data_IF_874329582459
#
_entry.id   IF_874329582459
#
_cell.length_a   1.000
_cell.length_b   1.000
_cell.length_c   1.000
_cell.angle_alpha   90.00
_cell.angle_beta   90.00
_cell.angle_gamma   90.00
#
_symmetry.space_group_name_H-M   'P 1'
#
loop_
_entity.id
_entity.type
_entity.pdbx_description
1 polymer ?
#
# COMPACT_ATOMS: atom_id res chain seq x y z
N UNK A 1 -4.23 19.52 7.63
CA UNK A 1 -5.20 18.89 6.43
C UNK A 1 -4.88 17.83 5.98
N UNK A 2 -3.87 17.38 6.03
CA UNK A 2 -3.66 15.84 5.37
C UNK A 2 -3.75 14.80 6.47
N UNK A 3 -3.33 15.26 8.02
CA UNK A 3 -3.48 13.96 9.28
C UNK A 3 -5.08 13.48 8.87
N UNK A 4 -5.97 14.54 8.90
CA UNK A 4 -7.33 14.21 9.30
C UNK A 4 -8.17 13.21 8.25
N UNK A 5 -7.63 13.45 6.66
CA UNK A 5 -8.27 12.35 6.01
C UNK A 5 -7.16 10.77 5.88
N UNK A 6 -6.31 10.89 6.43
CA UNK A 6 -5.25 9.89 6.58
C UNK A 6 -5.86 8.82 7.70
N UNK A 7 -6.55 9.76 8.74
CA UNK A 7 -7.31 9.01 9.97
C UNK A 7 -8.25 8.15 9.66
N UNK A 8 -9.26 9.28 8.90
CA UNK A 8 -11.01 8.80 8.27
C UNK A 8 -10.34 7.39 7.22
N UNK A 9 -9.34 7.37 6.37
CA UNK A 9 -9.18 6.23 5.68
C UNK A 9 -8.70 5.07 6.30
N UNK A 10 -7.77 5.04 7.31
CA UNK A 10 -7.57 3.87 8.04
C UNK A 10 -8.67 3.66 9.34
N UNK A 11 -9.63 4.64 9.69
CA UNK A 11 -11.07 4.25 9.98
C UNK A 11 -11.81 3.39 9.43
N UNK A 12 -11.96 3.76 8.09
CA UNK A 12 -12.48 2.49 6.77
C UNK A 12 -12.05 1.41 6.67
N UNK A 13 -10.73 1.72 6.24
CA UNK A 13 -10.13 -0.05 5.81
C UNK A 13 -10.48 -0.61 6.97
N UNK A 14 -9.97 -0.27 8.43
CA UNK A 14 -9.99 -0.89 9.83
C UNK A 14 -11.62 -1.60 10.12
N UNK A 15 -12.64 -1.24 9.49
CA UNK A 15 -14.04 -1.19 9.53
C UNK A 15 -14.62 -3.01 9.55
N UNK A 16 -13.61 -3.22 8.47
CA UNK A 16 -14.11 -4.15 7.99
C UNK A 16 -13.48 -5.50 7.14
N UNK A 17 -12.13 -5.71 7.61
CA UNK A 17 -11.27 -6.32 6.41
C UNK A 17 -10.35 -7.10 7.77
N UNK A 18 -9.80 -8.19 7.70
CA UNK A 18 -9.15 -9.02 8.30
C UNK A 18 -7.52 -8.60 8.23
N UNK A 19 -7.43 -7.95 7.33
CA UNK A 19 -5.91 -7.24 6.90
C UNK A 19 -5.95 -6.24 5.66
N UNK A 20 -5.14 -5.43 6.30
CA UNK A 20 -5.00 -4.33 4.84
C UNK A 20 -3.53 -3.96 4.92
N UNK A 21 -3.25 -3.33 3.02
CA UNK A 21 -1.77 -2.87 3.36
C UNK A 21 -2.26 -1.47 2.29
N UNK A 22 -1.78 -1.12 3.04
CA UNK A 22 -1.96 0.62 1.58
C UNK A 22 -0.77 1.42 1.55
N UNK A 23 -0.55 1.65 0.16
CA UNK A 23 1.10 2.24 -0.18
C UNK A 23 0.44 3.42 -0.99
N UNK A 24 1.55 4.75 -0.59
CA UNK A 24 0.97 5.64 -1.57
C UNK A 24 2.54 5.97 -1.90
N UNK A 25 2.48 6.58 -3.24
CA UNK A 25 3.88 7.36 -3.79
C UNK A 25 3.15 9.01 -3.52
N UNK A 26 4.54 9.46 -3.08
CA UNK A 26 4.60 10.96 -3.55
C UNK A 26 4.49 11.29 -4.92
N UNK A 27 4.41 12.60 -5.70
CA UNK A 27 4.95 13.03 -7.00
C UNK A 27 7.18 12.85 -6.96
N UNK A 28 6.93 12.35 -8.02
CA UNK A 28 8.67 12.41 -7.66
C UNK A 28 9.65 13.96 -8.12
N UNK A 29 10.36 13.63 -6.80
CA UNK A 29 11.06 15.30 -6.82
C UNK A 29 12.39 15.16 -8.01
N UNK A 30 12.61 15.98 -8.08
CA UNK A 30 14.01 16.87 -9.13
C UNK A 30 14.58 15.89 -9.45
N UNK A 31 15.37 15.22 -8.08
CA UNK A 31 16.34 14.89 -8.14
C UNK A 31 16.05 12.89 -8.56
N UNK A 32 14.71 12.57 -9.02
CA UNK A 32 14.88 11.73 -9.33
C UNK A 32 14.22 10.84 -7.83
N UNK A 33 14.24 11.44 -6.72
CA UNK A 33 13.60 10.52 -5.90
C UNK A 33 11.78 10.56 -5.77
N UNK A 34 11.36 9.32 -4.86
CA UNK A 34 10.38 9.26 -4.62
C UNK A 34 9.65 8.71 -3.28
N UNK A 35 9.31 9.46 -2.95
CA UNK A 35 8.29 9.21 -1.67
C UNK A 35 7.38 8.14 -1.45
N UNK A 36 7.66 7.37 -0.90
CA UNK A 36 6.78 6.10 -0.67
C UNK A 36 6.43 6.02 0.96
N UNK A 37 5.29 5.71 0.99
CA UNK A 37 4.79 5.28 2.32
C UNK A 37 4.01 4.21 2.42
N UNK A 38 4.18 2.87 3.07
CA UNK A 38 3.53 1.97 3.50
C UNK A 38 3.16 1.83 4.88
N UNK A 39 1.68 1.57 5.06
CA UNK A 39 1.13 0.95 6.28
C UNK A 39 0.04 -0.27 6.08
N UNK A 40 -0.06 -1.00 6.75
CA UNK A 40 -0.50 -2.22 7.10
C UNK A 40 -1.49 -2.07 8.81
N UNK A 41 -2.52 -3.15 8.78
CA UNK A 41 -3.22 -3.08 9.92
C UNK A 41 -3.72 -4.82 9.87
N UNK A 42 -3.46 -5.40 11.16
CA UNK A 42 -4.09 -6.90 10.68
C UNK A 42 -2.18 -7.74 11.26
N UNK A 43 -2.36 -9.27 10.97
CA UNK A 43 -1.47 -10.20 11.22
C UNK A 43 -0.12 -9.74 10.24
N UNK A 44 1.06 -9.61 10.34
CA UNK A 44 2.17 -9.25 9.63
C UNK A 44 2.47 -10.64 8.83
N UNK A 45 2.33 -11.55 8.78
CA UNK A 45 2.44 -12.48 7.51
C UNK A 45 1.15 -12.65 6.57
N UNK A 46 0.05 -12.48 7.29
CA UNK A 46 -0.99 -12.05 6.17
C UNK A 46 -1.04 -10.77 5.39
N UNK A 47 -0.19 -9.86 5.81
CA UNK A 47 -0.08 -8.34 4.81
C UNK A 47 1.20 -8.74 4.04
N UNK A 48 2.18 -9.36 4.37
CA UNK A 48 3.14 -10.27 3.59
C UNK A 48 2.74 -11.15 2.48
N UNK A 49 1.88 -11.68 3.11
CA UNK A 49 1.31 -12.50 1.78
C UNK A 49 0.63 -11.89 0.79
N UNK A 50 -0.63 -11.06 1.19
CA UNK A 50 -0.89 -10.08 0.40
C UNK A 50 0.40 -8.99 -0.67
N UNK A 51 0.90 -8.73 -0.38
CA UNK A 51 2.40 -8.02 -0.85
C UNK A 51 2.88 -8.96 -1.91
N UNK A 52 3.24 -10.38 -1.52
CA UNK A 52 3.86 -11.11 -2.22
C UNK A 52 3.26 -11.31 -3.25
N UNK A 53 1.26 -11.42 -3.68
CA UNK A 53 0.83 -11.87 -4.31
C UNK A 53 0.48 -10.76 -5.50
N UNK A 54 0.15 -9.60 -4.63
CA UNK A 54 0.35 -8.67 -5.33
C UNK A 54 1.54 -8.40 -6.56
N UNK A 55 2.75 -8.37 -6.06
CA UNK A 55 3.79 -8.30 -6.91
C UNK A 55 4.51 -9.17 -7.54
N UNK A 56 3.76 -10.92 -7.13
CA UNK A 56 3.60 -11.76 -8.49
C UNK A 56 3.05 -11.64 -9.41
N UNK A 57 2.09 -11.23 -8.92
CA UNK A 57 0.41 -10.85 -10.28
C UNK A 57 1.02 -9.28 -10.79
N UNK A 58 2.03 -8.39 -10.69
CA UNK A 58 2.12 -7.25 -11.23
C UNK A 58 3.95 -7.87 -12.17
N UNK A 59 4.64 -8.75 -11.97
CA UNK A 59 5.53 -8.86 -12.70
C UNK A 59 5.51 -10.10 -13.58
N UNK A 60 4.10 -11.02 -13.57
CA UNK A 60 2.89 -11.55 -14.38
C UNK A 60 2.87 -10.71 -15.73
N UNK A 61 2.39 -9.80 -15.41
CA UNK A 61 2.08 -8.50 -16.23
C UNK A 61 3.14 -7.82 -17.38
N UNK A 62 4.39 -7.39 -16.43
CA UNK A 62 5.21 -6.85 -17.09
C UNK A 62 5.79 -7.85 -18.02
N UNK A 63 6.07 -8.95 -17.92
CA UNK A 63 6.39 -10.28 -19.16
C UNK A 63 5.58 -10.30 -20.24
N UNK A 64 4.30 -9.43 -20.33
CA UNK A 64 3.36 -9.51 -21.53
C UNK A 64 3.58 -8.10 -21.89
N UNK A 65 4.35 -7.21 -22.05
CA UNK A 65 4.19 -5.92 -22.42
C UNK A 65 5.54 -6.02 -23.07
#
# INVERSE_FOLDING_TARGET
MKSTMQKRLRERLSKNHACYVLITCGEPTDDGNMQVEMTYEGDASLAAYLLQGAQSFMDEQETLI
#
